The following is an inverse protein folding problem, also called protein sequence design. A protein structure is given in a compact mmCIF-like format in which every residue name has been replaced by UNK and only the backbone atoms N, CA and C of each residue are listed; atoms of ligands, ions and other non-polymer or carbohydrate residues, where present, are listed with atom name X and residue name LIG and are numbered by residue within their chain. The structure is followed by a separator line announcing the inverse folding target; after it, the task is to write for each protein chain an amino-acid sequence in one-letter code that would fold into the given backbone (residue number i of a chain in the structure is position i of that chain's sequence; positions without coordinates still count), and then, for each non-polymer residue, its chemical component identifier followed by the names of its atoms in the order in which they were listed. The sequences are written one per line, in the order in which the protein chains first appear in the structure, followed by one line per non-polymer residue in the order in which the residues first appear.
data_IF_765923053281
#
_entry.id   IF_765923053281
#
_cell.length_a   1.000
_cell.length_b   1.000
_cell.length_c   1.000
_cell.angle_alpha   90.00
_cell.angle_beta   90.00
_cell.angle_gamma   90.00
#
_symmetry.space_group_name_H-M   'P 1'
#
loop_
_entity.id
_entity.type
_entity.pdbx_description
1 polymer ?
#
# COMPACT_ATOMS: atom_id res chain seq x y z
N UNK A 1 -1.46 -11.84 7.30
CA UNK A 1 -1.92 -12.25 5.92
C UNK A 1 -0.39 -13.00 5.96
N UNK A 2 -0.22 -13.75 5.70
CA UNK A 2 1.13 -14.75 5.22
C UNK A 2 1.96 -14.14 3.86
N UNK A 3 2.96 -13.33 4.20
CA UNK A 3 3.87 -12.80 2.72
C UNK A 3 4.69 -13.35 2.26
N UNK A 4 4.46 -14.57 1.45
CA UNK A 4 5.85 -15.13 1.26
C UNK A 4 6.54 -14.04 0.13
N UNK A 5 7.90 -14.11 0.96
CA UNK A 5 9.43 -13.03 0.41
C UNK A 5 9.43 -13.63 -0.82
N UNK A 6 9.70 -12.66 -2.00
CA UNK A 6 10.32 -13.22 -3.44
C UNK A 6 11.03 -12.42 -3.85
N UNK A 7 12.41 -12.60 -4.30
CA UNK A 7 13.56 -11.50 -5.24
C UNK A 7 13.07 -12.24 -6.95
N UNK A 8 12.34 -11.24 -7.30
CA UNK A 8 11.60 -10.89 -8.71
C UNK A 8 12.82 -10.38 -9.43
N UNK A 9 13.55 -10.74 -10.72
CA UNK A 9 14.24 -10.33 -11.72
C UNK A 9 13.53 -9.69 -12.73
N UNK A 10 13.74 -8.06 -12.87
CA UNK A 10 13.31 -7.67 -13.63
C UNK A 10 14.02 -7.11 -14.73
N UNK A 11 13.73 -6.90 -16.31
CA UNK A 11 14.29 -6.54 -17.12
C UNK A 11 14.39 -4.25 -16.64
N UNK A 12 15.48 -4.03 -17.02
CA UNK A 12 16.18 -2.54 -16.54
C UNK A 12 14.98 -1.68 -16.81
N UNK A 13 14.14 -1.83 -18.01
CA UNK A 13 13.14 -0.92 -18.74
C UNK A 13 11.77 -1.44 -18.02
N UNK A 14 11.58 -2.31 -17.61
CA UNK A 14 10.58 -2.60 -17.21
C UNK A 14 10.45 -2.10 -15.94
N UNK A 15 11.32 -2.24 -14.65
CA UNK A 15 11.85 -1.91 -13.80
C UNK A 15 11.68 -0.38 -13.69
N UNK A 16 12.29 0.71 -14.46
CA UNK A 16 11.93 2.20 -14.47
C UNK A 16 10.63 2.43 -14.76
N UNK A 17 9.96 1.99 -15.76
CA UNK A 17 8.35 1.60 -15.81
C UNK A 17 7.49 1.37 -14.62
N UNK A 18 7.81 0.42 -13.83
CA UNK A 18 6.77 0.14 -12.63
C UNK A 18 7.38 1.36 -11.66
N UNK A 19 8.70 1.64 -11.38
CA UNK A 19 9.32 2.83 -10.66
C UNK A 19 8.21 4.28 -10.88
N UNK A 20 8.70 4.64 -12.38
CA UNK A 20 7.61 5.84 -12.73
C UNK A 20 6.34 5.88 -12.10
N UNK A 21 5.82 4.84 -12.33
CA UNK A 21 4.46 4.80 -12.22
C UNK A 21 3.78 4.88 -10.46
N UNK A 22 4.92 3.90 -9.91
CA UNK A 22 4.78 4.38 -8.73
C UNK A 22 4.51 5.33 -7.97
N UNK A 23 5.67 5.76 -8.42
CA UNK A 23 5.94 7.33 -8.17
C UNK A 23 5.12 8.24 -8.38
N UNK A 24 4.28 8.33 -9.57
CA UNK A 24 3.27 9.09 -10.14
C UNK A 24 1.95 8.69 -9.54
N UNK A 25 1.61 7.55 -8.95
CA UNK A 25 0.34 7.08 -8.03
C UNK A 25 0.47 7.51 -6.98
N UNK A 26 1.41 7.81 -5.83
CA UNK A 26 2.03 8.08 -4.47
C UNK A 26 2.26 7.17 -3.40
N UNK A 27 2.51 5.91 -4.53
CA UNK A 27 2.65 4.78 -3.71
C UNK A 27 4.21 3.94 -4.29
N UNK A 28 4.67 3.18 -3.13
CA UNK A 28 5.92 2.50 -3.09
C UNK A 28 6.05 1.43 -4.51
N UNK A 29 6.91 1.07 -5.19
CA UNK A 29 7.02 -0.22 -6.22
C UNK A 29 6.81 -0.69 -5.94
N UNK A 30 6.41 -1.30 -4.74
CA UNK A 30 6.13 -3.35 -4.42
C UNK A 30 4.52 -3.09 -4.65
N UNK A 31 3.52 -1.78 -3.94
CA UNK A 31 2.47 -1.30 -3.46
C UNK A 31 2.09 -1.79 -5.23
N UNK A 32 2.63 -0.86 -6.29
CA UNK A 32 2.21 -1.15 -7.86
C UNK A 32 2.18 -2.33 -8.36
N UNK A 33 3.27 -3.06 -8.30
CA UNK A 33 3.45 -4.63 -8.46
C UNK A 33 2.19 -5.41 -8.12
N UNK A 34 1.58 -4.93 -6.79
CA UNK A 34 0.50 -6.19 -6.13
C UNK A 34 -0.32 -5.59 -7.11
N UNK A 35 -0.86 -4.49 -7.18
CA UNK A 35 -2.00 -3.71 -7.83
C UNK A 35 -2.18 -3.90 -9.01
N UNK A 36 -1.05 -4.09 -9.76
CA UNK A 36 -1.15 -4.62 -11.13
C UNK A 36 -1.30 -6.54 -11.39
N UNK A 37 -0.52 -7.23 -10.08
CA UNK A 37 -0.97 -8.10 -10.71
C UNK A 37 -2.41 -8.86 -10.49
N UNK A 38 -3.31 -8.44 -8.92
CA UNK A 38 -4.21 -7.85 -8.52
C UNK A 38 -5.35 -8.00 -9.79
N UNK A 39 -4.53 -6.79 -10.69
CA UNK A 39 -5.58 -6.57 -11.81
C UNK A 39 -5.39 -7.27 -12.63
N UNK A 40 -4.46 -8.33 -12.77
CA UNK A 40 -4.33 -9.14 -14.27
C UNK A 40 -4.99 -10.62 -13.67
N UNK A 41 -5.07 -10.92 -12.78
CA UNK A 41 -6.01 -11.90 -12.20
C UNK A 41 -7.96 -11.59 -12.00
N UNK A 42 -8.34 -10.49 -12.64
CA UNK A 42 -9.47 -9.80 -12.76
C UNK A 42 -10.29 -9.70 -11.64
N UNK A 43 -9.33 -9.00 -10.46
CA UNK A 43 -9.79 -8.61 -9.12
C UNK A 43 -11.09 -8.54 -8.66
N UNK A 44 -11.47 -9.27 -7.97
CA UNK A 44 -12.19 -8.59 -7.32
C UNK A 44 -11.42 -7.50 -5.92
N UNK A 45 -12.33 -6.43 -6.10
CA UNK A 45 -11.58 -5.13 -5.26
C UNK A 45 -11.08 -5.87 -3.58
N UNK A 46 -10.12 -4.86 -3.57
CA UNK A 46 -9.21 -4.95 -2.36
C UNK A 46 -10.91 -4.89 -1.43
N UNK A 47 -11.17 -5.44 -0.63
CA UNK A 47 -12.28 -5.41 0.66
C UNK A 47 -11.32 -5.04 1.47
N UNK A 48 -11.01 -3.49 1.64
CA UNK A 48 -10.87 -2.76 2.59
C UNK A 48 -11.82 -3.11 3.53
N UNK A 49 -11.98 -3.88 4.77
CA UNK A 49 -12.67 -3.88 5.58
C UNK A 49 -13.16 -2.28 6.40
N UNK A 50 -14.08 -2.06 5.88
CA UNK A 50 -14.44 -0.16 6.32
C UNK A 50 -14.30 -0.23 8.13
N UNK A 51 -14.53 -1.00 8.98
CA UNK A 51 -14.19 -1.17 9.96
C UNK A 51 -12.79 -1.49 10.99
N UNK A 52 -12.30 -1.92 9.40
CA UNK A 52 -10.67 -1.94 9.99
C UNK A 52 -10.21 -0.86 9.65
N UNK A 53 -10.65 0.13 8.67
CA UNK A 53 -9.80 1.47 8.43
C UNK A 53 -10.43 2.15 9.22
N UNK A 54 -12.18 2.42 9.68
CA UNK A 54 -12.37 3.38 10.77
C UNK A 54 -11.78 3.30 12.14
N UNK A 55 -11.15 2.07 12.13
CA UNK A 55 -10.43 2.07 13.78
C UNK A 55 -8.91 2.48 13.78
N UNK A 56 -8.24 2.21 12.72
CA UNK A 56 -7.17 2.55 12.32
C UNK A 56 -6.81 3.79 11.90
N UNK A 57 -7.79 4.72 11.78
CA UNK A 57 -8.02 6.62 11.40
C UNK A 57 -8.27 6.95 12.68
N UNK A 58 -9.68 6.25 13.89
CA UNK A 58 -9.14 6.44 14.99
C UNK A 58 -8.48 6.69 16.05
N UNK A 59 -7.33 5.55 15.27
CA UNK A 59 -6.55 5.30 16.37
C UNK A 59 -5.14 6.60 16.46
N UNK A 60 -5.29 6.71 14.74
CA UNK A 60 -4.15 7.70 14.41
C UNK A 60 -4.96 9.23 15.25
N UNK A 61 -5.72 9.32 15.10
CA UNK A 61 -6.40 11.26 15.59
C UNK A 61 -6.67 10.90 16.91
N UNK A 62 -6.53 9.78 18.01
CA UNK A 62 -6.01 9.99 19.03
C UNK A 62 -4.44 10.49 19.67
N UNK A 63 -3.77 9.79 18.77
CA UNK A 63 -2.12 9.74 18.89
C UNK A 63 -2.22 11.18 18.73
N UNK A 64 -2.44 12.02 17.89
CA UNK A 64 -2.25 13.27 17.19
C UNK A 64 -2.53 14.33 18.01
N UNK A 65 -4.11 14.37 19.03
CA UNK A 65 -4.88 14.80 19.93
C UNK A 65 -4.52 14.80 21.35
N UNK A 66 -3.58 13.56 21.59
CA UNK A 66 -3.09 13.16 22.78
C UNK A 66 -1.94 13.50 23.15
N UNK A 67 -1.45 14.01 22.17
CA UNK A 67 0.10 14.65 22.32
C UNK A 67 0.39 16.22 22.90
N UNK A 68 -0.59 16.86 23.21
CA UNK A 68 -1.11 18.28 22.64
C UNK A 68 -1.69 19.11 24.59
N UNK A 69 -1.07 17.81 24.86
CA UNK A 69 -1.61 17.95 26.72
C UNK A 69 -0.61 17.83 27.81
N UNK A 70 0.80 17.77 27.84
CA UNK A 70 1.71 18.21 28.76
C UNK A 70 2.08 19.74 28.82
N UNK A 71 2.45 19.93 29.95
CA UNK A 71 2.70 21.79 30.62
C UNK A 71 4.23 21.67 30.53
#
# INVERSE_FOLDING_TARGET
MDIQKTALRLPKDLHQMVTEAAQSAGHSMNAEIIRRLRGSFGGRPIQVDESELKTLIREVVREELGNGGTS
#
